data_IF_127030379195
#
_entry.id   IF_127030379195
#
_cell.length_a   1.000
_cell.length_b   1.000
_cell.length_c   1.000
_cell.angle_alpha   90.00
_cell.angle_beta   90.00
_cell.angle_gamma   90.00
#
_symmetry.space_group_name_H-M   'P 1'
#
loop_
_entity.id
_entity.type
_entity.pdbx_description
1 polymer ?
#
# COMPACT_ATOMS: atom_id res chain seq x y z
N UNK A 1 -39.39 25.43 36.63
CA UNK A 1 -38.99 25.56 35.92
C UNK A 1 -37.41 24.57 36.06
N UNK A 2 -37.66 23.55 35.91
CA UNK A 2 -36.98 22.99 34.94
C UNK A 2 -35.66 22.89 35.25
N UNK A 3 -35.14 21.55 34.92
CA UNK A 3 -35.12 20.61 33.89
C UNK A 3 -34.21 18.90 35.22
N UNK A 4 -34.81 18.06 34.72
CA UNK A 4 -33.82 16.71 35.27
C UNK A 4 -33.26 16.33 33.45
N UNK A 5 -32.19 16.30 33.25
CA UNK A 5 -31.46 15.97 32.46
C UNK A 5 -31.07 14.71 32.77
N UNK A 6 -31.63 13.91 32.38
CA UNK A 6 -31.62 12.13 32.63
C UNK A 6 -29.78 11.92 32.30
N UNK A 7 -29.75 10.69 33.78
CA UNK A 7 -28.64 9.66 33.11
C UNK A 7 -28.30 9.18 31.72
N UNK A 8 -27.65 9.04 31.09
CA UNK A 8 -27.00 9.21 29.87
C UNK A 8 -27.01 7.51 29.57
N UNK A 9 -28.19 7.26 29.12
CA UNK A 9 -28.45 5.51 28.78
C UNK A 9 -26.87 4.93 28.09
N UNK A 10 -26.46 4.07 28.79
CA UNK A 10 -25.51 3.41 28.31
C UNK A 10 -25.72 2.43 27.34
N UNK A 11 -26.37 2.50 26.40
CA UNK A 11 -26.90 2.10 25.08
C UNK A 11 -25.92 1.19 24.07
N UNK A 12 -25.58 -0.05 24.64
CA UNK A 12 -24.55 -0.94 23.60
C UNK A 12 -25.36 -0.67 22.53
N UNK A 13 -24.33 -0.76 21.11
CA UNK A 13 -24.99 -0.91 20.44
C UNK A 13 -25.54 -2.53 19.50
N UNK A 14 -26.37 -2.53 18.96
CA UNK A 14 -27.51 -3.52 18.50
C UNK A 14 -26.34 -3.91 17.49
N UNK A 15 -26.64 -5.68 17.35
CA UNK A 15 -25.93 -6.20 16.40
C UNK A 15 -26.31 -5.37 14.79
N UNK A 16 -27.53 -4.67 14.49
CA UNK A 16 -27.40 -4.03 13.32
C UNK A 16 -26.76 -2.79 12.89
N UNK A 17 -26.14 -1.77 14.09
CA UNK A 17 -25.19 -0.97 14.11
C UNK A 17 -24.05 -1.51 13.83
N UNK A 18 -23.90 -2.86 14.31
CA UNK A 18 -22.05 -3.17 14.39
C UNK A 18 -21.65 -3.78 13.22
N UNK A 19 -22.73 -4.51 12.31
CA UNK A 19 -23.59 -4.81 10.68
C UNK A 19 -23.12 -3.84 9.80
N UNK A 20 -23.44 -2.87 9.96
CA UNK A 20 -23.29 -1.30 9.33
C UNK A 20 -21.93 -0.76 9.35
N UNK A 21 -21.73 -0.88 10.80
CA UNK A 21 -20.12 -0.64 10.51
C UNK A 21 -19.10 -1.10 9.55
N UNK A 22 -19.47 -2.33 9.86
CA UNK A 22 -18.67 -3.46 9.34
C UNK A 22 -18.88 -3.27 7.86
N UNK A 23 -20.29 -3.12 7.10
CA UNK A 23 -20.53 -2.63 5.46
C UNK A 23 -19.82 -1.70 5.18
N UNK A 24 -19.88 -0.29 5.98
CA UNK A 24 -19.30 0.69 5.50
C UNK A 24 -17.65 0.63 5.38
N UNK A 25 -17.11 0.04 6.30
CA UNK A 25 -15.43 -0.21 6.40
C UNK A 25 -15.62 -1.05 5.32
N UNK A 26 -16.10 -2.07 4.74
CA UNK A 26 -15.71 -3.08 3.29
C UNK A 26 -16.29 -2.48 2.46
N UNK A 27 -17.10 -1.14 2.18
CA UNK A 27 -16.80 -0.50 1.34
C UNK A 27 -15.68 0.64 0.94
N UNK A 28 -15.06 0.97 1.91
CA UNK A 28 -13.58 1.66 1.94
C UNK A 28 -12.87 0.81 1.40
N UNK A 29 -12.60 -0.71 1.72
CA UNK A 29 -11.73 -1.11 1.13
C UNK A 29 -11.32 -1.32 -0.50
N UNK A 30 -10.56 -1.31 -0.97
CA UNK A 30 -10.26 -1.46 -2.62
C UNK A 30 -10.36 -2.81 -2.43
N UNK A 31 -10.73 -3.69 -3.71
CA UNK A 31 -10.99 -4.97 -4.21
C UNK A 31 -9.45 -5.21 -4.47
N UNK A 32 -8.41 -4.79 -4.81
CA UNK A 32 -7.20 -5.59 -4.85
C UNK A 32 -6.48 -4.87 -3.81
N UNK A 33 -6.65 -5.06 -2.50
CA UNK A 33 -6.14 -4.70 -1.39
C UNK A 33 -4.70 -5.40 -0.82
N UNK A 34 -3.62 -4.48 -0.82
CA UNK A 34 -2.20 -5.32 -0.74
C UNK A 34 -1.34 -5.10 0.46
N UNK A 35 -2.64 -3.87 1.65
CA UNK A 35 -1.70 -3.66 2.69
C UNK A 35 -2.13 -4.70 3.72
N UNK A 36 -1.16 -4.69 4.85
CA UNK A 36 -1.38 -5.24 5.54
C UNK A 36 -2.50 -5.24 6.75
N UNK A 37 -3.17 -5.69 7.69
CA UNK A 37 -4.52 -5.15 8.73
C UNK A 37 -4.43 -3.95 9.26
N UNK A 38 -3.00 -3.96 9.94
CA UNK A 38 -2.74 -2.76 10.60
C UNK A 38 -2.74 -1.32 9.57
N UNK A 39 -2.11 -1.26 8.55
CA UNK A 39 -1.83 -0.34 7.67
C UNK A 39 -3.49 0.28 6.85
N UNK A 40 -4.59 -1.16 6.70
CA UNK A 40 -5.49 -0.60 5.85
C UNK A 40 -6.83 0.13 6.93
N UNK A 41 -6.62 -0.40 8.48
CA UNK A 41 -7.22 0.13 9.12
C UNK A 41 -7.03 1.55 9.62
N UNK A 42 -5.82 2.08 9.12
CA UNK A 42 -4.96 3.64 9.85
C UNK A 42 -5.87 4.38 8.25
N UNK A 43 -6.03 3.51 6.97
CA UNK A 43 -6.37 4.35 5.78
C UNK A 43 -7.67 4.19 5.53
N UNK A 44 -8.63 3.93 6.63
CA UNK A 44 -9.74 4.41 6.91
C UNK A 44 -10.21 5.56 6.89
N UNK A 45 -11.10 6.06 5.76
CA UNK A 45 -11.88 7.67 6.20
C UNK A 45 -12.81 7.32 7.28
N UNK A 46 -12.56 7.56 8.69
CA UNK A 46 -13.73 7.40 9.87
C UNK A 46 -15.03 8.59 9.37
N UNK A 47 -14.49 9.74 8.48
CA UNK A 47 -15.77 10.46 8.01
C UNK A 47 -17.20 9.95 6.96
N UNK A 48 -16.69 8.67 6.07
CA UNK A 48 -17.26 8.18 5.07
C UNK A 48 -17.93 6.81 6.13
N UNK A 49 -16.84 6.21 6.88
CA UNK A 49 -17.68 5.32 7.92
C UNK A 49 -18.82 5.14 8.91
N UNK A 50 -18.58 6.68 9.09
CA UNK A 50 -19.81 6.87 10.58
C UNK A 50 -20.74 7.12 9.48
N UNK A 51 -22.04 6.67 10.28
CA UNK A 51 -23.46 6.54 10.00
C UNK A 51 -24.40 7.06 10.85
N UNK A 52 -25.71 7.23 10.58
CA UNK A 52 -26.51 7.81 11.52
C UNK A 52 -26.32 8.95 12.20
N UNK A 53 -26.94 8.60 13.73
CA UNK A 53 -26.37 10.15 14.72
C UNK A 53 -25.06 9.55 15.35
N UNK A 54 -24.09 8.62 14.80
CA UNK A 54 -22.97 8.23 15.61
C UNK A 54 -21.57 8.92 15.16
N UNK A 55 -21.35 9.42 16.35
CA UNK A 55 -19.92 10.43 15.90
C UNK A 55 -18.65 9.07 14.97
N UNK A 56 -17.74 9.82 14.83
CA UNK A 56 -16.75 9.56 14.19
C UNK A 56 -15.61 8.86 15.38
N UNK A 57 -15.95 9.54 16.53
CA UNK A 57 -15.54 9.23 17.62
C UNK A 57 -15.78 7.23 18.12
N UNK A 58 -17.24 7.33 18.37
CA UNK A 58 -18.07 6.48 18.84
C UNK A 58 -17.71 5.11 18.04
N UNK A 59 -17.67 5.73 16.75
CA UNK A 59 -17.74 4.34 15.64
C UNK A 59 -16.01 4.00 15.64
N UNK A 60 -14.52 4.82 16.30
CA UNK A 60 -13.77 4.31 16.20
C UNK A 60 -13.37 2.98 17.84
N UNK A 61 -14.30 3.40 18.63
CA UNK A 61 -14.07 3.29 19.98
C UNK A 61 -14.71 1.97 19.81
N UNK A 62 -15.95 1.98 19.11
CA UNK A 62 -16.68 0.61 19.11
C UNK A 62 -15.81 -0.66 18.05
N UNK A 63 -15.17 -0.23 17.42
CA UNK A 63 -14.03 -0.25 16.06
C UNK A 63 -13.21 -1.42 16.88
N UNK A 64 -12.68 -0.47 17.86
CA UNK A 64 -11.46 -0.52 18.77
C UNK A 64 -11.58 -1.90 19.75
N UNK A 65 -13.25 -1.75 19.92
CA UNK A 65 -13.60 -3.23 21.04
C UNK A 65 -13.55 -4.67 20.18
N UNK A 66 -13.89 -4.10 18.81
CA UNK A 66 -14.61 -5.22 18.07
C UNK A 66 -13.14 -5.90 17.45
N UNK A 67 -12.36 -5.26 17.15
CA UNK A 67 -10.49 -5.69 16.76
C UNK A 67 -10.21 -6.29 18.15
N UNK A 68 -10.13 -5.60 19.09
CA UNK A 68 -9.87 -6.83 20.14
C UNK A 68 -10.33 -8.19 20.23
N UNK A 69 -11.29 -8.37 19.52
CA UNK A 69 -12.22 -9.33 19.87
C UNK A 69 -11.68 -10.45 19.33
N UNK A 70 -11.60 -9.93 18.09
CA UNK A 70 -11.39 -10.49 16.78
C UNK A 70 -10.03 -10.80 16.12
N UNK A 71 -9.74 -12.16 15.46
CA UNK A 71 -8.45 -12.04 14.70
C UNK A 71 -8.04 -11.86 13.48
N UNK A 72 -6.81 -10.68 13.56
CA UNK A 72 -6.84 -9.88 12.49
C UNK A 72 -5.14 -10.14 12.04
N UNK A 73 -5.07 -11.49 11.76
CA UNK A 73 -3.60 -11.91 10.78
C UNK A 73 -4.03 -13.18 10.05
N UNK A 74 -3.30 -13.11 8.54
CA UNK A 74 -3.75 -13.97 8.11
C UNK A 74 -3.29 -15.75 8.61
N UNK A 75 -4.02 -16.78 8.11
CA UNK A 75 -3.94 -17.97 8.32
C UNK A 75 -3.19 -18.85 7.08
N UNK A 76 -2.52 -19.62 7.71
CA UNK A 76 -1.51 -20.46 6.98
C UNK A 76 -2.62 -20.82 5.69
N UNK A 77 -3.59 -21.23 5.61
CA UNK A 77 -4.60 -21.39 4.46
C UNK A 77 -5.02 -20.72 3.84
N UNK A 78 -4.86 -19.09 4.30
CA UNK A 78 -4.92 -17.92 3.39
C UNK A 78 -3.58 -17.81 2.67
N UNK A 79 -2.47 -18.05 3.42
CA UNK A 79 -0.79 -17.93 3.11
C UNK A 79 -0.36 -19.06 1.86
N UNK A 80 -1.10 -20.41 1.95
CA UNK A 80 -1.38 -21.08 0.72
C UNK A 80 -1.69 -20.48 -0.58
N UNK A 81 -2.91 -20.09 -0.59
CA UNK A 81 -3.53 -19.55 -1.48
C UNK A 81 -3.00 -18.46 -2.09
N UNK A 82 -2.16 -17.34 -1.71
CA UNK A 82 -1.12 -16.59 -2.14
C UNK A 82 -0.31 -17.59 -2.74
N UNK A 83 0.53 -18.62 -2.21
CA UNK A 83 1.56 -19.24 -2.25
C UNK A 83 1.38 -20.08 -3.90
N UNK A 84 0.09 -20.42 -3.80
CA UNK A 84 -0.30 -20.90 -5.86
C UNK A 84 -0.72 -20.19 -6.62
N UNK A 85 -0.42 -19.10 -5.94
CA UNK A 85 -0.88 -17.73 -7.29
C UNK A 85 0.91 -17.28 -7.67
N UNK A 86 1.69 -17.33 -6.54
CA UNK A 86 3.03 -17.57 -7.10
C UNK A 86 3.52 -18.46 -7.58
N UNK A 87 3.37 -19.81 -6.93
CA UNK A 87 3.46 -20.96 -7.81
C UNK A 87 3.58 -20.96 -9.56
N UNK A 88 2.35 -20.43 -9.94
CA UNK A 88 1.96 -20.08 -11.41
C UNK A 88 3.11 -19.51 -11.96
N UNK A 89 3.64 -18.75 -11.53
CA UNK A 89 4.84 -17.75 -11.80
C UNK A 89 5.81 -17.10 -10.81
N UNK A 90 7.08 -18.24 -10.65
CA UNK A 90 8.12 -18.34 -9.50
C UNK A 90 8.69 -16.97 -9.78
N UNK A 91 8.85 -16.20 -10.67
CA UNK A 91 9.78 -15.48 -10.70
C UNK A 91 9.45 -13.86 -10.98
N UNK A 92 7.80 -14.03 -10.58
CA UNK A 92 7.27 -12.84 -10.35
C UNK A 92 6.53 -12.18 -9.30
N UNK A 93 6.76 -11.15 -8.65
CA UNK A 93 6.30 -10.84 -7.07
C UNK A 93 4.70 -10.37 -7.58
N UNK A 94 3.49 -11.13 -6.92
CA UNK A 94 2.25 -10.58 -7.84
C UNK A 94 1.72 -9.56 -6.82
N UNK A 95 2.08 -9.83 -5.41
CA UNK A 95 2.02 -8.95 -4.18
C UNK A 95 2.89 -7.87 -3.97
N UNK A 96 3.86 -7.88 -4.74
CA UNK A 96 4.86 -6.55 -4.58
C UNK A 96 5.00 -5.16 -5.76
N UNK A 97 5.09 -4.23 -4.91
CA UNK A 97 4.79 -3.16 -6.21
C UNK A 97 6.47 -3.73 -7.45
N UNK A 98 7.14 -4.00 -7.48
CA UNK A 98 8.57 -3.85 -7.90
C UNK A 98 7.94 -5.41 -9.40
N UNK A 99 7.82 -4.82 -10.44
CA UNK A 99 7.59 -5.50 -11.93
C UNK A 99 8.85 -6.34 -11.85
N UNK A 100 9.09 -7.53 -11.50
CA UNK A 100 9.65 -8.49 -11.88
C UNK A 100 10.08 -9.06 -13.44
N UNK A 101 11.10 -9.38 -13.88
CA UNK A 101 10.76 -9.76 -15.70
C UNK A 101 10.97 -11.75 -15.26
N UNK A 102 10.65 -12.26 -16.31
CA UNK A 102 11.16 -13.83 -16.61
C UNK A 102 12.91 -13.17 -16.42
N UNK A 103 13.37 -14.35 -15.73
CA UNK A 103 14.79 -14.32 -15.93
C UNK A 103 15.50 -15.01 -16.79
N UNK A 104 14.72 -15.73 -18.31
CA UNK A 104 14.99 -15.92 -19.30
C UNK A 104 14.65 -14.89 -20.30
N UNK A 105 13.73 -13.81 -19.18
CA UNK A 105 13.28 -12.78 -20.65
C UNK A 105 14.72 -11.73 -21.17
N UNK A 106 15.47 -11.38 -22.22
CA UNK A 106 16.14 -10.85 -22.46
C UNK A 106 16.22 -9.54 -22.48
N UNK A 107 17.21 -8.94 -21.67
CA UNK A 107 17.21 -7.33 -21.59
C UNK A 107 16.89 -6.22 -22.57
N UNK A 108 16.17 -4.80 -22.04
CA UNK A 108 15.93 -3.94 -23.07
C UNK A 108 16.86 -3.71 -23.94
N UNK A 109 16.60 -3.57 -25.67
CA UNK A 109 17.80 -2.81 -26.09
C UNK A 109 18.43 -1.67 -25.69
N UNK A 110 19.77 -1.15 -25.76
CA UNK A 110 19.72 -0.04 -25.12
C UNK A 110 19.41 1.27 -25.97
N UNK A 111 19.03 2.43 -25.38
CA UNK A 111 18.51 3.40 -25.81
C UNK A 111 19.61 4.46 -26.60
N UNK A 112 19.51 5.19 -28.17
CA UNK A 112 20.46 5.82 -28.60
C UNK A 112 21.42 6.59 -27.43
N UNK A 113 20.97 7.38 -26.32
CA UNK A 113 21.65 7.90 -25.70
C UNK A 113 22.29 6.99 -24.78
N UNK A 114 21.99 5.55 -24.41
CA UNK A 114 23.05 4.58 -23.88
C UNK A 114 24.24 4.23 -24.29
N UNK A 115 23.64 3.69 -25.65
CA UNK A 115 24.78 3.69 -26.93
C UNK A 115 25.67 5.05 -27.07
N UNK A 116 25.49 6.16 -26.97
CA UNK A 116 26.50 7.46 -27.04
C UNK A 116 26.82 7.66 -25.57
N UNK A 117 26.38 7.12 -24.31
CA UNK A 117 27.46 7.20 -23.02
C UNK A 117 28.28 6.43 -22.66
N UNK A 118 28.09 4.67 -23.80
CA UNK A 118 29.05 3.94 -23.34
C UNK A 118 30.39 4.06 -24.08
N UNK A 119 30.00 5.20 -25.48
CA UNK A 119 31.18 5.48 -26.62
C UNK A 119 32.44 6.46 -25.81
N UNK A 120 31.13 7.45 -25.15
CA UNK A 120 32.22 8.64 -24.47
C UNK A 120 32.30 8.23 -22.79
N UNK A 121 31.72 7.40 -21.96
CA UNK A 121 32.18 7.55 -20.30
C UNK A 121 33.54 7.25 -20.55
N UNK A 122 34.07 6.24 -21.10
CA UNK A 122 35.60 5.96 -20.99
C UNK A 122 36.54 7.18 -21.30
N UNK A 123 35.94 7.61 -22.27
CA UNK A 123 36.94 8.93 -22.55
C UNK A 123 36.73 10.57 -21.61
N UNK A 124 35.77 10.34 -21.01
CA UNK A 124 34.99 11.45 -19.99
C UNK A 124 35.98 11.41 -18.56
N UNK A 125 35.53 9.84 -18.09
CA UNK A 125 36.51 9.08 -17.20
C UNK A 125 37.98 9.55 -17.25
N UNK A 126 38.50 8.92 -18.41
CA UNK A 126 40.38 9.58 -18.32
C UNK A 126 40.28 10.74 -18.16
N UNK A 127 39.69 11.82 -18.56
CA UNK A 127 40.07 13.09 -18.48
C UNK A 127 39.77 13.56 -17.11
N UNK A 128 38.34 13.54 -16.62
CA UNK A 128 38.34 13.60 -15.12
C UNK A 128 38.29 12.59 -14.09
N UNK A 129 39.39 12.01 -13.84
CA UNK A 129 39.68 10.88 -12.71
C UNK A 129 39.30 10.72 -11.42
N UNK A 130 39.21 12.57 -11.21
CA UNK A 130 38.50 13.26 -10.18
C UNK A 130 36.90 13.48 -9.49
N UNK A 131 36.50 13.10 -10.68
CA UNK A 131 34.80 13.37 -10.85
C UNK A 131 34.18 11.93 -10.45
N UNK A 132 33.28 11.81 -9.90
CA UNK A 132 32.08 11.28 -9.83
C UNK A 132 31.24 10.66 -10.67
N UNK A 133 31.21 9.32 -11.06
CA UNK A 133 30.16 9.37 -11.85
C UNK A 133 28.66 9.67 -12.07
N UNK A 134 28.24 10.47 -11.39
CA UNK A 134 27.33 10.95 -11.45
C UNK A 134 27.01 12.35 -12.29
N UNK A 135 28.57 12.97 -11.91
CA UNK A 135 29.03 13.94 -12.71
C UNK A 135 29.05 14.22 -13.97
N UNK A 136 29.93 12.75 -14.25
CA UNK A 136 30.11 12.15 -15.60
C UNK A 136 29.20 11.74 -16.25
N UNK A 137 28.13 11.18 -15.77
CA UNK A 137 26.46 11.00 -16.60
C UNK A 137 25.88 12.17 -16.62
N UNK A 138 26.21 13.28 -16.02
CA UNK A 138 25.28 15.05 -16.35
C UNK A 138 26.09 15.25 -17.63
N UNK A 139 27.63 15.82 -17.87
CA UNK A 139 28.58 15.93 -18.64
C UNK A 139 28.51 15.32 -19.93
N UNK A 140 27.53 13.64 -20.08
CA UNK A 140 27.45 13.06 -21.28
C UNK A 140 25.69 13.50 -22.01
N UNK A 141 25.17 13.67 -20.53
CA UNK A 141 23.81 14.59 -20.96
C UNK A 141 23.54 15.30 -21.32
N UNK A 142 24.60 16.69 -20.96
CA UNK A 142 24.29 17.69 -21.49
C UNK A 142 25.52 17.90 -23.33
N UNK A 143 25.99 16.85 -23.54
CA UNK A 143 26.68 16.67 -24.95
C UNK A 143 25.83 15.77 -25.78
N UNK A 144 24.57 15.30 -25.04
CA UNK A 144 23.72 14.28 -26.25
C UNK A 144 22.53 15.22 -26.40
N UNK A 145 22.18 16.11 -25.84
CA UNK A 145 21.19 16.89 -26.31
C UNK A 145 21.77 18.13 -27.49
#
# INVERSE_FOLDING_TARGET
>A
VEQKTAKEENQDWNKEDYNELIKRMEEQIPKNDTKSFTKRAELLDWNLVKFGDHSVEECQEKWKIMRSKVRHFRLLSEVLQDAKVWAEKPWSAPFSKKKTRHPEQPPRPLSSFMLFYMDKKDKIIKKHPSLKLTDISRIIGEKYK
#
